data_IF_349565296975
#
_entry.id   IF_349565296975
#
_cell.length_a   1.000
_cell.length_b   1.000
_cell.length_c   1.000
_cell.angle_alpha   90.00
_cell.angle_beta   90.00
_cell.angle_gamma   90.00
#
_symmetry.space_group_name_H-M   'P 1'
#
loop_
_entity.id
_entity.type
_entity.pdbx_description
1 polymer ?
#
# COMPACT_ATOMS: atom_id res chain seq x y z
N UNK A 1 55.25 -43.51 61.47
CA UNK A 1 53.77 -42.84 62.06
C UNK A 1 53.50 -41.09 62.60
N UNK A 2 54.66 -40.64 63.07
CA UNK A 2 54.68 -39.72 63.58
C UNK A 2 54.17 -38.80 62.47
N UNK A 3 55.09 -38.79 61.46
CA UNK A 3 54.90 -37.96 60.44
C UNK A 3 53.62 -38.00 59.17
N UNK A 4 53.19 -39.43 59.10
CA UNK A 4 51.68 -39.58 58.41
C UNK A 4 50.19 -38.92 59.09
N UNK A 5 50.68 -38.64 60.92
CA UNK A 5 49.93 -37.91 61.41
C UNK A 5 50.22 -36.68 61.21
N UNK A 6 50.93 -35.61 61.19
CA UNK A 6 51.10 -34.66 60.98
C UNK A 6 50.45 -33.97 59.56
N UNK A 7 50.81 -35.23 58.30
CA UNK A 7 50.33 -34.99 57.10
C UNK A 7 48.84 -34.87 57.20
N UNK A 8 48.39 -35.69 57.79
CA UNK A 8 46.51 -35.89 57.82
C UNK A 8 45.86 -34.58 58.81
N UNK A 9 46.77 -34.44 59.42
CA UNK A 9 46.20 -33.10 60.15
C UNK A 9 46.46 -31.79 59.05
N UNK A 10 47.28 -31.81 58.46
CA UNK A 10 47.40 -30.94 57.43
C UNK A 10 46.11 -30.87 56.38
N UNK A 11 46.31 -32.17 55.71
CA UNK A 11 44.80 -32.13 55.03
C UNK A 11 43.71 -32.36 55.68
N UNK A 12 43.42 -32.56 56.87
CA UNK A 12 41.76 -31.71 57.29
C UNK A 12 42.26 -31.19 57.48
N UNK A 13 42.88 -29.94 58.05
CA UNK A 13 43.36 -28.79 57.89
C UNK A 13 42.82 -27.77 57.10
N UNK A 14 43.50 -28.12 55.49
CA UNK A 14 43.12 -27.57 54.30
C UNK A 14 41.52 -28.05 54.12
N UNK A 15 41.12 -28.89 54.10
CA UNK A 15 40.04 -29.72 53.54
C UNK A 15 39.07 -28.87 54.12
N UNK A 16 38.70 -28.71 55.96
CA UNK A 16 38.27 -27.64 56.65
C UNK A 16 38.19 -26.44 56.00
N UNK A 17 39.04 -25.86 55.77
CA UNK A 17 38.98 -24.40 55.57
C UNK A 17 38.90 -24.26 54.02
N UNK A 18 38.41 -25.38 52.97
CA UNK A 18 38.07 -25.52 51.80
C UNK A 18 36.28 -25.74 51.87
N UNK A 19 35.98 -26.18 52.76
CA UNK A 19 34.28 -26.59 53.06
C UNK A 19 33.60 -24.98 53.93
N UNK A 20 34.26 -24.59 54.52
CA UNK A 20 34.25 -22.89 54.82
C UNK A 20 34.06 -22.45 53.86
N UNK A 21 34.84 -22.07 53.03
CA UNK A 21 34.87 -21.29 51.90
C UNK A 21 33.54 -22.01 50.54
N UNK A 22 33.37 -22.77 50.36
CA UNK A 22 32.09 -23.40 49.95
C UNK A 22 31.04 -23.09 50.14
N UNK A 23 30.80 -22.93 51.85
CA UNK A 23 30.12 -22.89 52.34
C UNK A 23 29.45 -21.30 52.38
N UNK A 24 30.55 -20.17 52.31
CA UNK A 24 30.30 -18.75 51.94
C UNK A 24 29.85 -18.70 50.61
N UNK A 25 30.64 -19.06 49.80
CA UNK A 25 30.27 -18.90 48.24
C UNK A 25 28.96 -19.64 47.95
N UNK A 26 28.50 -20.38 48.21
CA UNK A 26 26.89 -21.15 47.84
C UNK A 26 26.10 -19.76 48.74
N UNK A 27 26.65 -19.39 50.19
CA UNK A 27 25.34 -18.54 51.01
C UNK A 27 25.27 -17.21 50.05
N UNK A 28 26.26 -16.68 49.28
CA UNK A 28 26.21 -15.76 48.40
C UNK A 28 25.43 -16.05 47.41
N UNK A 29 26.10 -16.63 46.10
CA UNK A 29 24.87 -17.30 45.43
C UNK A 29 23.43 -17.67 45.73
N UNK A 30 23.23 -18.28 47.09
CA UNK A 30 21.75 -18.47 47.47
C UNK A 30 21.06 -16.65 47.66
N UNK A 31 21.67 -15.86 47.94
CA UNK A 31 21.30 -14.55 48.42
C UNK A 31 21.27 -14.06 46.78
N UNK A 32 22.25 -13.91 46.13
CA UNK A 32 22.41 -13.59 44.65
C UNK A 32 20.52 -14.06 44.08
N UNK A 33 20.66 -15.03 43.60
CA UNK A 33 20.00 -16.05 42.81
C UNK A 33 18.26 -15.65 43.59
N UNK A 34 18.25 -15.72 44.54
CA UNK A 34 16.69 -15.19 45.58
C UNK A 34 16.64 -13.54 45.64
N UNK A 35 17.88 -12.75 45.18
CA UNK A 35 17.51 -11.37 45.46
C UNK A 35 17.07 -11.01 43.45
N UNK A 36 17.61 -11.82 42.59
CA UNK A 36 16.90 -11.93 41.06
C UNK A 36 15.95 -12.48 41.03
N UNK A 37 15.31 -13.53 41.48
CA UNK A 37 13.88 -14.14 41.64
C UNK A 37 12.90 -12.98 42.41
N UNK A 38 13.23 -12.34 42.99
CA UNK A 38 12.53 -11.29 43.87
C UNK A 38 12.04 -10.23 42.62
N UNK A 39 13.20 -9.70 42.06
CA UNK A 39 13.16 -8.45 41.03
C UNK A 39 12.52 -9.10 39.98
N UNK A 40 12.26 -10.67 39.49
CA UNK A 40 11.87 -10.82 38.01
C UNK A 40 9.98 -10.79 38.56
N UNK A 41 10.12 -11.21 40.10
CA UNK A 41 8.41 -11.00 40.03
C UNK A 41 7.99 -10.24 40.49
N UNK A 42 8.65 -9.15 40.91
CA UNK A 42 8.02 -7.99 41.05
C UNK A 42 7.75 -7.42 39.16
N UNK A 43 8.81 -7.14 38.38
CA UNK A 43 8.50 -6.93 37.53
C UNK A 43 7.50 -7.56 36.56
N UNK A 44 6.82 -9.15 36.87
CA UNK A 44 5.66 -9.98 36.45
C UNK A 44 4.52 -9.17 37.42
N UNK A 45 4.79 -8.83 38.58
CA UNK A 45 3.72 -8.32 38.67
C UNK A 45 3.01 -6.59 38.46
N UNK A 46 4.24 -6.54 38.08
CA UNK A 46 3.92 -4.89 37.45
C UNK A 46 3.22 -5.30 36.03
N UNK A 47 3.86 -6.07 35.24
CA UNK A 47 3.26 -5.97 33.92
C UNK A 47 2.07 -6.72 33.76
N UNK A 48 1.86 -7.71 34.79
CA UNK A 48 0.53 -8.38 35.58
C UNK A 48 -0.64 -7.20 35.83
N UNK A 49 -0.66 -6.24 36.47
CA UNK A 49 -1.12 -4.73 36.71
C UNK A 49 -1.15 -4.06 35.95
N UNK A 50 -0.38 -3.66 34.94
CA UNK A 50 -0.62 -2.96 33.75
C UNK A 50 -1.66 -3.61 33.11
N UNK A 51 -1.22 -4.88 32.20
CA UNK A 51 -1.97 -5.83 31.17
C UNK A 51 -3.88 -5.73 31.64
N UNK A 52 -4.20 -6.10 33.40
CA UNK A 52 -5.04 -5.77 33.89
C UNK A 52 -6.00 -4.61 33.55
N UNK A 53 -4.91 -3.51 34.25
CA UNK A 53 -5.22 -1.97 33.99
C UNK A 53 -6.22 -2.13 32.32
N UNK A 54 -5.22 -2.28 31.20
CA UNK A 54 -5.82 -2.28 29.93
C UNK A 54 -7.08 -2.76 29.57
N UNK A 55 -6.88 -4.28 30.10
CA UNK A 55 -8.01 -4.96 30.12
C UNK A 55 -9.28 -4.47 30.43
N UNK A 56 -9.32 -3.58 31.92
CA UNK A 56 -10.20 -3.28 32.29
C UNK A 56 -10.88 -2.01 31.79
N UNK A 57 -9.63 -1.13 31.20
CA UNK A 57 -10.14 0.07 30.10
C UNK A 57 -10.76 -0.15 28.84
N UNK A 58 -10.34 -1.17 28.07
CA UNK A 58 -10.94 -2.19 26.84
C UNK A 58 -12.58 -2.33 27.48
N UNK A 59 -12.85 -3.38 28.67
CA UNK A 59 -13.61 -3.77 29.29
C UNK A 59 -14.99 -2.43 29.60
N UNK A 60 -14.42 -1.31 30.11
CA UNK A 60 -15.39 -0.42 30.50
C UNK A 60 -15.47 0.37 29.18
N UNK A 61 -14.64 0.69 27.85
CA UNK A 61 -14.83 1.07 26.78
C UNK A 61 -15.83 -0.13 26.29
N UNK A 62 -15.93 -1.41 26.15
CA UNK A 62 -17.10 -2.16 25.82
C UNK A 62 -18.02 -2.26 26.76
N UNK A 63 -18.61 -1.79 27.83
CA UNK A 63 -19.57 -1.86 28.76
C UNK A 63 -20.25 -0.51 29.08
N UNK A 64 -19.54 0.36 28.90
CA UNK A 64 -20.21 2.04 28.23
C UNK A 64 -21.14 1.50 27.41
N UNK A 65 -22.31 1.63 27.83
CA UNK A 65 -23.56 1.93 27.10
C UNK A 65 -23.12 3.15 26.43
N UNK A 66 -22.92 3.18 24.62
CA UNK A 66 -23.03 4.02 24.04
C UNK A 66 -24.04 5.43 24.60
N UNK A 67 -23.82 6.09 25.27
CA UNK A 67 -24.76 7.58 25.46
C UNK A 67 -24.63 8.18 24.45
N UNK A 68 -25.27 7.45 22.96
CA UNK A 68 -25.39 8.42 21.44
C UNK A 68 -26.72 8.32 21.75
N UNK A 69 -27.26 9.49 22.51
CA UNK A 69 -28.92 9.91 21.78
C UNK A 69 -28.88 10.03 20.32
N UNK A 70 -29.30 9.01 19.62
CA UNK A 70 -29.07 8.77 18.10
C UNK A 70 -30.00 9.67 17.78
N UNK A 71 -31.13 10.15 18.91
CA UNK A 71 -31.82 11.21 18.23
C UNK A 71 -31.50 13.12 18.45
N UNK A 72 -30.50 12.88 18.90
CA UNK A 72 -29.63 14.54 18.98
C UNK A 72 -28.22 14.29 18.48
N UNK A 73 -27.77 13.52 17.64
CA UNK A 73 -26.44 13.85 17.06
C UNK A 73 -26.43 14.74 16.25
N UNK A 74 -25.32 16.16 17.29
CA UNK A 74 -25.24 17.47 15.91
C UNK A 74 -24.80 16.58 14.95
N UNK A 75 -25.16 17.42 13.22
CA UNK A 75 -25.29 17.33 12.30
C UNK A 75 -23.66 16.99 11.50
N UNK A 76 -22.97 16.31 12.15
CA UNK A 76 -21.70 15.66 11.81
C UNK A 76 -22.25 14.36 11.08
N UNK A 77 -23.33 14.83 10.22
CA UNK A 77 -23.35 13.00 9.12
C UNK A 77 -22.42 13.23 8.16
N UNK A 78 -21.47 12.43 8.61
CA UNK A 78 -20.52 11.43 7.22
C UNK A 78 -21.06 11.75 6.22
N UNK A 79 -20.61 12.68 5.51
CA UNK A 79 -21.60 12.64 3.99
C UNK A 79 -20.41 11.79 3.19
N UNK A 80 -20.43 10.40 2.86
CA UNK A 80 -19.34 10.03 1.77
C UNK A 80 -19.13 10.85 0.85
N UNK A 81 -17.84 10.83 0.32
CA UNK A 81 -17.52 11.32 -0.77
C UNK A 81 -18.41 11.05 -2.23
N UNK A 82 -19.61 11.81 -3.14
CA UNK A 82 -20.55 11.13 -3.58
C UNK A 82 -19.65 10.85 -4.74
N UNK A 83 -19.71 9.65 -5.02
CA UNK A 83 -19.66 9.08 -6.45
C UNK A 83 -19.27 9.99 -7.36
N UNK A 84 -20.18 10.79 -7.78
CA UNK A 84 -19.71 11.11 -8.87
C UNK A 84 -18.11 12.69 -8.53
N UNK A 85 -18.11 13.05 -7.44
CA UNK A 85 -16.92 13.44 -7.11
C UNK A 85 -15.61 12.88 -7.61
N UNK A 86 -16.11 11.60 -7.23
CA UNK A 86 -15.11 10.99 -7.71
C UNK A 86 -14.41 10.48 -8.75
N UNK A 87 -15.54 10.59 -9.70
CA UNK A 87 -15.60 10.62 -10.87
C UNK A 87 -14.88 11.59 -11.69
N UNK A 88 -15.59 12.43 -10.76
CA UNK A 88 -15.04 14.01 -11.12
C UNK A 88 -13.60 14.43 -11.48
N UNK A 89 -12.78 14.28 -10.13
CA UNK A 89 -11.25 14.23 -9.65
C UNK A 89 -10.71 12.58 -10.47
N UNK A 90 -11.28 11.78 -10.51
CA UNK A 90 -10.16 10.85 -11.07
C UNK A 90 -10.29 11.66 -12.98
N UNK A 91 -11.37 11.88 -13.17
CA UNK A 91 -11.58 12.31 -14.74
C UNK A 91 -10.54 13.88 -14.86
N UNK A 92 -10.05 14.45 -13.85
CA UNK A 92 -9.00 15.39 -13.72
C UNK A 92 -7.99 15.07 -13.68
N UNK A 93 -7.35 14.25 -13.19
CA UNK A 93 -6.04 13.40 -12.85
C UNK A 93 -5.74 13.15 -14.00
N UNK A 94 -6.17 12.24 -14.88
CA UNK A 94 -6.32 11.49 -16.00
C UNK A 94 -6.38 12.85 -17.31
N UNK A 95 -6.72 13.55 -17.07
CA UNK A 95 -6.77 14.82 -18.06
C UNK A 95 -5.70 15.90 -17.84
N UNK A 96 -5.53 15.53 -16.69
CA UNK A 96 -3.61 16.46 -16.49
C UNK A 96 -2.88 15.87 -17.13
N UNK A 97 -2.34 14.14 -16.89
CA UNK A 97 -1.60 12.86 -17.54
C UNK A 97 -1.72 13.18 -19.05
N UNK A 98 -2.55 13.16 -19.40
CA UNK A 98 -2.78 13.49 -20.83
C UNK A 98 -2.59 14.56 -21.76
N UNK A 99 -2.65 15.48 -20.94
CA UNK A 99 -2.31 16.95 -21.12
C UNK A 99 -0.66 17.23 -20.99
N UNK A 100 -0.20 16.65 -19.73
CA UNK A 100 1.14 16.34 -19.58
C UNK A 100 1.82 15.62 -20.73
N UNK A 101 1.55 14.56 -20.96
CA UNK A 101 2.57 13.52 -21.79
C UNK A 101 2.37 14.43 -23.54
N UNK A 102 1.19 14.83 -23.48
CA UNK A 102 0.97 15.54 -24.94
C UNK A 102 2.44 16.76 -25.36
N UNK A 103 2.67 17.48 -24.19
CA UNK A 103 3.41 18.37 -23.92
C UNK A 103 4.76 18.24 -23.54
N UNK A 104 4.98 17.15 -23.14
CA UNK A 104 6.30 16.43 -22.51
C UNK A 104 7.03 15.41 -23.11
N UNK A 105 6.13 14.69 -24.09
CA UNK A 105 6.63 13.46 -24.78
C UNK A 105 7.58 14.14 -25.77
N UNK A 106 8.63 13.71 -25.99
CA UNK A 106 9.20 13.43 -27.79
C UNK A 106 8.95 13.02 -28.89
N UNK A 107 9.18 13.38 -30.19
CA UNK A 107 8.55 12.88 -31.05
C UNK A 107 8.96 11.62 -31.59
N UNK A 108 8.83 10.66 -32.09
CA UNK A 108 8.97 9.07 -31.97
C UNK A 108 10.64 9.45 -33.22
N UNK A 109 10.77 10.24 -34.14
CA UNK A 109 12.21 10.71 -34.38
C UNK A 109 13.01 10.90 -33.75
N UNK A 110 12.91 11.16 -32.49
CA UNK A 110 13.75 11.47 -31.32
C UNK A 110 13.89 10.39 -30.77
N UNK A 111 13.18 9.23 -30.74
CA UNK A 111 13.25 7.92 -30.16
C UNK A 111 14.72 6.97 -30.58
N UNK A 112 15.49 7.07 -30.29
CA UNK A 112 16.40 6.76 -30.78
C UNK A 112 17.48 5.26 -29.50
N UNK A 113 16.33 4.58 -28.59
CA UNK A 113 17.46 4.54 -27.57
C UNK A 113 18.15 2.88 -28.12
N UNK A 114 19.46 2.72 -27.90
CA UNK A 114 20.49 1.86 -28.12
C UNK A 114 20.93 0.51 -26.67
N UNK A 115 21.08 0.01 -27.11
CA UNK A 115 21.76 -0.96 -25.87
C UNK A 115 21.12 -1.37 -24.42
N UNK A 116 21.48 -1.06 -23.39
CA UNK A 116 21.46 -1.58 -22.09
C UNK A 116 19.95 -0.11 -22.11
N UNK A 117 20.16 1.13 -22.45
CA UNK A 117 18.77 2.38 -22.53
C UNK A 117 18.01 1.71 -23.16
N UNK A 118 18.08 0.97 -24.03
CA UNK A 118 16.74 0.57 -24.69
C UNK A 118 16.14 -0.37 -23.95
N UNK A 119 16.77 -1.90 -23.20
CA UNK A 119 16.26 -2.89 -22.29
C UNK A 119 15.81 -2.32 -21.31
N UNK A 120 16.20 -1.42 -20.86
CA UNK A 120 15.45 -1.02 -19.53
C UNK A 120 14.22 -0.02 -19.93
N UNK A 121 14.12 0.64 -20.74
CA UNK A 121 13.20 0.89 -21.22
C UNK A 121 11.76 0.07 -21.45
N UNK A 122 12.34 -0.74 -22.26
CA UNK A 122 10.83 -1.48 -22.95
C UNK A 122 10.95 -2.99 -21.35
N UNK A 123 12.02 -3.30 -20.44
CA UNK A 123 11.38 -4.08 -19.25
C UNK A 123 10.32 -3.34 -18.88
N UNK A 124 10.15 -1.65 -18.51
CA UNK A 124 9.29 -1.16 -18.00
C UNK A 124 8.04 -0.37 -18.92
N UNK A 125 8.37 -0.62 -20.02
CA UNK A 125 7.05 -0.17 -21.09
C UNK A 125 6.29 -1.59 -20.67
N UNK A 126 6.77 -2.92 -20.72
CA UNK A 126 6.25 -4.01 -21.01
C UNK A 126 5.22 -4.10 -19.79
N UNK A 127 5.37 -3.76 -18.44
CA UNK A 127 4.19 -3.43 -17.47
C UNK A 127 2.55 -2.84 -17.84
N UNK A 128 2.76 -2.48 -19.02
CA UNK A 128 1.98 -1.58 -19.46
C UNK A 128 1.64 -1.51 -21.35
N UNK A 129 2.27 -3.02 -21.47
CA UNK A 129 1.72 -3.01 -23.23
C UNK A 129 2.45 -4.13 -23.07
N UNK A 130 1.62 -5.38 -24.24
CA UNK A 130 2.90 -6.09 -24.89
C UNK A 130 3.85 -5.81 -25.66
N UNK A 131 5.12 -6.21 -25.72
CA UNK A 131 5.89 -6.29 -26.67
C UNK A 131 5.51 -7.25 -28.27
N UNK A 132 6.16 -7.31 -29.03
CA UNK A 132 6.57 -7.81 -30.72
C UNK A 132 6.70 -8.95 -29.93
N UNK A 133 7.00 -10.12 -30.69
CA UNK A 133 7.21 -11.69 -30.30
C UNK A 133 8.84 -11.94 -30.60
N UNK A 134 9.66 -11.77 -30.82
CA UNK A 134 10.84 -12.10 -31.04
C UNK A 134 11.90 -11.07 -30.13
N UNK A 135 11.71 -10.61 -28.67
CA UNK A 135 12.68 -10.55 -27.98
C UNK A 135 14.00 -9.15 -28.36
N UNK A 136 12.83 -8.74 -29.52
CA UNK A 136 13.61 -7.14 -30.20
C UNK A 136 13.20 -5.91 -29.55
N UNK A 137 12.26 -5.87 -28.69
CA UNK A 137 12.33 -4.71 -27.33
C UNK A 137 11.37 -3.60 -28.51
N UNK A 138 10.46 -4.05 -29.07
CA UNK A 138 9.81 -3.11 -30.18
C UNK A 138 8.55 -2.75 -29.58
N UNK A 139 8.18 -1.71 -30.14
CA UNK A 139 6.21 -1.62 -29.94
C UNK A 139 5.66 -2.14 -30.64
N UNK A 140 4.10 -3.02 -30.36
CA UNK A 140 3.22 -3.43 -30.78
C UNK A 140 3.52 -3.14 -32.39
N UNK A 141 3.06 -4.27 -33.54
CA UNK A 141 3.17 -3.68 -34.86
C UNK A 141 2.03 -3.17 -35.00
N UNK A 142 0.91 -3.03 -34.38
CA UNK A 142 -0.51 -1.59 -34.53
C UNK A 142 -0.03 -0.71 -33.78
N UNK A 143 0.68 -0.30 -33.22
CA UNK A 143 1.25 1.08 -32.91
C UNK A 143 2.08 1.69 -33.88
N UNK A 144 3.32 1.01 -34.18
CA UNK A 144 4.51 1.36 -35.57
C UNK A 144 4.02 2.57 -36.14
N UNK A 145 2.77 2.70 -36.44
CA UNK A 145 2.09 3.94 -37.41
C UNK A 145 2.08 5.00 -37.10
N UNK A 146 1.58 5.19 -35.81
CA UNK A 146 1.11 6.55 -34.62
C UNK A 146 2.30 6.99 -34.56
N UNK A 147 2.43 7.95 -34.87
CA UNK A 147 2.98 9.29 -35.12
C UNK A 147 3.13 9.67 -33.74
N UNK A 148 2.60 9.67 -32.48
CA UNK A 148 1.97 9.76 -31.04
C UNK A 148 2.11 9.05 -30.31
N UNK A 149 3.03 7.93 -30.51
CA UNK A 149 2.51 6.67 -29.53
C UNK A 149 3.87 7.18 -28.85
N UNK A 150 5.30 7.77 -28.28
CA UNK A 150 5.57 7.98 -27.46
C UNK A 150 4.57 8.96 -26.40
N UNK A 151 3.96 9.72 -26.84
CA UNK A 151 2.46 10.86 -26.15
C UNK A 151 1.69 9.64 -25.26
N UNK A 152 0.76 8.53 -26.26
CA UNK A 152 0.55 7.47 -25.49
C UNK A 152 0.73 6.74 -24.84
N UNK A 153 2.57 6.15 -24.53
CA UNK A 153 3.13 5.31 -24.16
C UNK A 153 3.42 5.99 -22.43
N UNK A 154 4.12 7.26 -22.82
CA UNK A 154 4.17 7.96 -21.34
C UNK A 154 3.18 8.74 -20.56
N UNK A 155 1.58 9.01 -21.28
CA UNK A 155 0.65 8.59 -20.47
C UNK A 155 0.35 7.33 -20.13
N UNK A 156 0.50 5.97 -21.12
CA UNK A 156 -0.07 4.70 -19.95
C UNK A 156 1.56 4.39 -19.10
N UNK A 157 2.51 5.13 -18.76
CA UNK A 157 3.40 4.60 -17.92
C UNK A 157 2.92 5.77 -16.82
N UNK A 158 2.85 6.86 -17.19
CA UNK A 158 2.13 7.75 -16.13
C UNK A 158 1.20 7.46 -15.55
N UNK A 159 0.39 6.72 -15.64
CA UNK A 159 -1.02 6.39 -15.49
C UNK A 159 -0.55 5.01 -14.56
N UNK A 160 -0.25 4.15 -14.79
CA UNK A 160 0.18 2.82 -13.95
C UNK A 160 1.24 3.46 -12.95
N UNK A 161 1.93 3.79 -12.99
CA UNK A 161 3.04 4.66 -11.91
C UNK A 161 2.32 5.43 -10.95
N UNK A 162 1.54 6.25 -11.50
CA UNK A 162 1.20 7.22 -10.21
C UNK A 162 -0.27 6.38 -8.94
N UNK A 163 -1.45 5.14 -9.97
CA UNK A 163 -1.99 4.01 -9.56
C UNK A 163 -1.29 3.32 -8.91
N UNK A 164 -0.25 2.74 -8.95
CA UNK A 164 0.51 1.88 -8.45
C UNK A 164 1.37 1.60 -7.34
N UNK A 165 1.73 3.44 -7.13
CA UNK A 165 2.08 3.94 -6.23
C UNK A 165 1.73 5.01 -4.87
N UNK A 166 0.92 5.34 -5.41
CA UNK A 166 -0.11 6.06 -4.61
C UNK A 166 -1.86 6.06 -4.36
N UNK A 167 -2.51 5.67 -5.83
CA UNK A 167 -4.12 4.76 -5.48
C UNK A 167 -4.06 3.38 -4.99
N UNK A 168 -2.81 2.86 -4.93
CA UNK A 168 -2.83 1.22 -4.89
C UNK A 168 -2.30 0.86 -2.57
N UNK A 169 -2.02 1.82 -2.50
CA UNK A 169 -1.46 1.96 -0.88
C UNK A 169 -2.21 3.20 -0.47
N UNK A 170 -2.92 2.98 0.84
CA UNK A 170 -3.78 3.09 1.29
C UNK A 170 -2.99 4.50 2.18
N UNK A 171 -1.84 3.95 2.76
CA UNK A 171 -0.81 4.35 3.55
C UNK A 171 0.80 5.25 3.23
N UNK A 172 0.18 5.17 1.80
CA UNK A 172 1.16 6.03 0.52
C UNK A 172 2.36 7.16 1.31
N UNK A 173 1.60 7.90 2.34
CA UNK A 173 2.40 8.94 2.87
C UNK A 173 3.39 8.78 4.11
N UNK A 174 3.14 7.55 4.87
CA UNK A 174 3.60 7.26 6.23
C UNK A 174 4.95 6.72 5.68
N UNK A 175 5.71 6.34 4.55
CA UNK A 175 7.22 6.07 4.37
C UNK A 175 7.31 4.50 4.08
N UNK A 176 8.19 3.78 3.62
CA UNK A 176 8.11 2.32 2.70
C UNK A 176 8.15 1.06 3.83
N UNK A 177 8.24 1.51 4.90
CA UNK A 177 8.38 0.40 6.15
C UNK A 177 6.84 0.44 6.81
N UNK A 178 6.93 1.92 7.36
CA UNK A 178 5.40 1.73 8.07
C UNK A 178 3.97 1.54 7.53
N UNK A 179 4.23 1.78 5.81
CA UNK A 179 3.33 1.91 4.65
C UNK A 179 2.94 0.34 4.82
N UNK A 180 4.27 -0.58 4.72
CA UNK A 180 4.13 -1.95 4.59
C UNK A 180 3.54 -2.89 6.14
N UNK A 181 4.07 -1.87 7.27
CA UNK A 181 3.45 -2.74 8.06
C UNK A 181 1.80 -2.65 8.55
N UNK A 182 1.49 -1.20 7.68
CA UNK A 182 -0.01 -1.32 8.02
C UNK A 182 -1.05 -1.86 7.35
N UNK A 183 -0.23 -1.74 6.06
CA UNK A 183 -0.87 -2.68 4.57
C UNK A 183 -0.83 -4.13 5.21
N UNK A 184 0.27 -4.78 5.53
CA UNK A 184 0.23 -6.31 6.51
C UNK A 184 -1.26 -6.46 7.06
N UNK A 185 -0.99 -5.80 8.21
CA UNK A 185 -2.46 -5.78 9.08
C UNK A 185 -3.37 -5.47 8.33
N UNK A 186 -3.56 -4.45 7.45
CA UNK A 186 -5.27 -4.64 6.71
C UNK A 186 -5.53 -6.08 5.70
N UNK A 187 -3.71 -6.55 5.37
CA UNK A 187 -4.02 -7.77 4.54
C UNK A 187 -4.70 -9.08 5.41
N UNK A 188 -4.23 -8.74 6.35
CA UNK A 188 -4.69 -9.96 7.44
C UNK A 188 -6.16 -9.86 7.84
N UNK A 189 -6.09 -8.41 8.28
CA UNK A 189 -7.70 -8.22 8.71
C UNK A 189 -8.63 -8.75 7.13
N UNK A 190 -8.18 -8.22 6.25
CA UNK A 190 -8.74 -8.60 5.08
C UNK A 190 -9.42 -10.09 4.60
N UNK A 191 -8.20 -10.96 5.14
CA UNK A 191 -8.38 -12.21 4.94
C UNK A 191 -9.72 -12.96 6.25
N UNK A 192 -9.95 -11.94 7.43
CA UNK A 192 -10.61 -12.44 8.28
C UNK A 192 -11.94 -11.91 8.28
N UNK A 193 -12.18 -10.70 7.97
CA UNK A 193 -13.21 -9.48 8.05
C UNK A 193 -13.15 -8.53 7.25
N UNK A 194 -13.14 -8.21 6.04
CA UNK A 194 -13.29 -7.38 4.95
C UNK A 194 -13.77 -6.04 5.65
N UNK A 195 -15.23 -6.33 6.20
CA UNK A 195 -15.79 -5.28 6.80
C UNK A 195 -15.22 -4.02 7.81
N UNK A 196 -14.68 -5.07 8.66
CA UNK A 196 -13.68 -4.50 9.74
C UNK A 196 -12.70 -3.99 9.43
N UNK A 197 -11.86 -4.56 8.46
CA UNK A 197 -10.58 -3.93 7.98
C UNK A 197 -10.67 -2.86 7.18
N UNK A 198 -11.46 -2.55 6.28
CA UNK A 198 -11.97 -1.42 5.65
C UNK A 198 -12.16 -0.31 6.88
N UNK A 199 -13.11 -0.69 7.53
CA UNK A 199 -13.56 -0.08 8.77
C UNK A 199 -12.28 0.44 9.72
N UNK A 200 -11.61 -0.26 10.30
CA UNK A 200 -10.38 -0.07 10.21
C UNK A 200 -9.35 0.76 10.20
N UNK A 201 -9.30 0.91 8.84
CA UNK A 201 -8.25 1.55 7.73
C UNK A 201 -8.69 2.52 7.46
N UNK A 202 -10.04 3.39 7.11
CA UNK A 202 -10.56 4.58 7.27
C UNK A 202 -10.79 5.13 8.31
N UNK A 203 -11.08 4.40 9.75
CA UNK A 203 -11.12 5.43 10.96
C UNK A 203 -9.80 5.92 11.45
N UNK A 204 -8.74 4.77 11.33
CA UNK A 204 -6.96 4.89 11.24
C UNK A 204 -6.91 6.62 10.76
N UNK A 205 -7.13 6.35 9.39
CA UNK A 205 -6.84 7.39 8.53
C UNK A 205 -7.44 8.78 9.00
N UNK A 206 -8.71 8.84 9.41
CA UNK A 206 -9.37 10.26 10.03
C UNK A 206 -8.88 10.20 11.42
N UNK A 207 -8.61 9.36 12.20
CA UNK A 207 -7.72 10.17 13.33
C UNK A 207 -6.19 10.42 13.08
N UNK A 208 -6.06 10.30 12.16
CA UNK A 208 -4.19 11.12 12.03
C UNK A 208 -4.95 12.27 10.57
N UNK A 209 -5.85 12.40 10.06
CA UNK A 209 -6.30 13.80 9.44
C UNK A 209 -7.90 14.05 9.96
N UNK A 210 -7.99 14.50 10.82
CA UNK A 210 -9.56 14.69 11.61
C UNK A 210 -10.26 15.69 10.58
N UNK A 211 -11.58 15.98 10.28
CA UNK A 211 -12.73 16.72 9.86
C UNK A 211 -12.65 17.95 11.10
N UNK A 212 -12.55 17.57 12.00
CA UNK A 212 -12.73 18.84 12.92
C UNK A 212 -11.54 19.52 13.26
N UNK A 213 -11.26 21.01 13.86
CA UNK A 213 -10.65 22.18 13.12
C UNK A 213 -10.56 22.16 14.75
N UNK A 214 -10.32 21.46 15.72
CA UNK A 214 -9.82 22.00 17.20
C UNK A 214 -8.47 22.27 17.45
N UNK A 215 -7.58 22.94 18.12
CA UNK A 215 -6.91 23.49 18.72
C UNK A 215 -5.47 22.43 18.42
N UNK A 216 -5.69 21.41 19.36
CA UNK A 216 -4.87 20.35 18.67
C UNK A 216 -4.77 19.49 17.75
N UNK A 217 -5.84 19.52 17.26
CA UNK A 217 -5.88 18.74 16.03
C UNK A 217 -5.30 19.06 15.03
N UNK A 218 -4.78 21.27 15.00
CA UNK A 218 -4.35 21.91 13.59
C UNK A 218 -2.76 21.08 13.57
N UNK A 219 -2.45 21.05 14.39
CA UNK A 219 -0.88 20.23 14.50
C UNK A 219 -0.72 19.38 13.40
N UNK A 220 -1.57 18.11 14.11
CA UNK A 220 -1.64 16.78 13.42
C UNK A 220 -1.57 17.26 11.58
N UNK A 221 -3.09 17.86 11.81
CA UNK A 221 -3.62 17.82 10.28
C UNK A 221 -2.85 18.53 9.50
N UNK A 222 -1.77 19.69 9.80
CA UNK A 222 -0.73 19.86 9.29
C UNK A 222 0.69 19.42 8.92
N UNK A 223 0.86 18.39 9.73
CA UNK A 223 1.93 17.28 9.52
C UNK A 223 1.39 16.84 8.20
N UNK A 224 0.27 15.98 8.68
CA UNK A 224 -0.22 14.60 7.75
C UNK A 224 -0.41 15.31 6.23
N UNK A 225 -0.86 16.25 5.99
CA UNK A 225 -1.01 17.36 5.00
C UNK A 225 0.63 18.00 4.39
N UNK A 226 1.53 17.86 5.05
CA UNK A 226 2.58 18.03 4.78
C UNK A 226 3.52 16.53 3.99
N UNK A 227 2.91 15.37 4.89
CA UNK A 227 3.59 14.41 4.29
C UNK A 227 3.13 13.90 3.43
N UNK A 228 1.72 14.09 3.18
CA UNK A 228 0.23 13.74 1.76
C UNK A 228 1.65 14.87 0.42
N UNK A 229 1.39 15.92 0.48
CA UNK A 229 2.04 16.65 -0.18
C UNK A 229 3.76 16.53 -0.86
N UNK A 230 4.26 15.77 0.57
CA UNK A 230 5.84 15.41 -0.05
C UNK A 230 5.60 14.46 -0.60
N UNK A 231 5.05 13.37 -0.16
CA UNK A 231 4.82 12.03 -1.03
C UNK A 231 3.99 12.18 -2.32
N UNK A 232 3.21 13.51 -2.90
CA UNK A 232 3.05 13.65 -4.13
C UNK A 232 4.75 14.17 -5.44
N UNK A 233 5.00 14.90 -4.28
CA UNK A 233 6.28 15.46 -5.13
C UNK A 233 7.22 14.13 -4.88
N UNK A 234 7.46 13.54 -4.15
CA UNK A 234 8.43 12.54 -4.70
C UNK A 234 8.13 11.65 -5.50
N UNK A 235 6.64 11.11 -5.49
CA UNK A 235 6.40 10.33 -6.90
C UNK A 235 6.69 11.10 -8.10
N UNK A 236 6.39 12.61 -8.34
CA UNK A 236 7.00 12.90 -9.47
C UNK A 236 8.11 12.76 -9.88
N UNK A 237 9.04 13.19 -8.74
CA UNK A 237 10.60 12.90 -8.71
C UNK A 237 10.58 11.57 -9.41
N UNK A 238 10.34 10.37 -8.61
CA UNK A 238 10.66 9.35 -8.79
C UNK A 238 10.66 8.79 -9.94
N UNK A 239 9.15 9.24 -10.35
CA UNK A 239 8.84 8.80 -12.58
C UNK A 239 9.54 9.72 -13.24
N UNK A 240 10.17 10.94 -12.97
CA UNK A 240 11.13 11.52 -13.51
C UNK A 240 12.47 10.90 -13.56
N UNK A 241 12.95 10.36 -12.60
CA UNK A 241 13.70 9.52 -12.78
C UNK A 241 14.08 7.77 -13.36
N UNK A 242 12.19 7.70 -13.77
CA UNK A 242 12.30 6.03 -14.35
C UNK A 242 12.91 6.29 -15.43
N UNK A 243 12.44 4.72 -15.77
CA UNK A 243 13.02 4.83 -17.44
C UNK A 243 12.04 5.28 -18.77
N UNK A 244 10.81 5.94 -18.21
CA UNK A 244 9.97 6.84 -18.70
C UNK A 244 11.31 8.23 -18.89
N UNK A 245 12.03 8.63 -18.39
CA UNK A 245 13.24 9.64 -18.66
C UNK A 245 13.37 9.92 -20.23
N UNK A 246 13.62 8.56 -20.93
CA UNK A 246 14.45 8.47 -22.30
C UNK A 246 12.80 9.09 -23.29
N UNK A 247 11.58 9.06 -23.37
CA UNK A 247 10.54 9.49 -23.84
C UNK A 247 10.10 10.56 -23.93
N UNK A 248 10.94 11.37 -22.33
CA UNK A 248 10.44 12.85 -21.94
C UNK A 248 11.46 13.69 -23.21
N UNK A 249 10.93 15.00 -22.67
CA UNK A 249 11.54 15.96 -23.69
C UNK A 249 12.27 16.91 -22.68
N UNK A 250 13.76 17.47 -22.81
CA UNK A 250 14.46 18.53 -21.78
C UNK A 250 13.77 19.43 -21.22
N UNK A 251 12.08 19.82 -21.24
CA UNK A 251 11.84 20.92 -21.03
C UNK A 251 11.61 21.07 -19.04
N UNK A 252 12.42 22.44 -18.52
CA UNK A 252 12.77 22.22 -17.44
C UNK A 252 11.14 22.59 -16.98
N UNK A 253 10.08 22.75 -17.47
CA UNK A 253 8.79 23.00 -16.59
C UNK A 253 8.18 21.54 -16.35
N UNK A 254 8.81 20.32 -16.66
CA UNK A 254 7.86 19.57 -17.02
C UNK A 254 7.72 18.97 -15.36
N UNK A 255 8.90 18.77 -14.45
CA UNK A 255 8.95 18.32 -13.28
C UNK A 255 7.83 18.89 -12.75
N UNK A 256 7.74 20.32 -12.75
CA UNK A 256 6.71 21.33 -11.84
C UNK A 256 5.53 21.20 -12.12
N UNK A 257 4.74 20.58 -12.90
CA UNK A 257 3.51 20.53 -13.57
C UNK A 257 3.25 19.00 -13.03
N UNK A 258 3.99 17.99 -13.21
CA UNK A 258 4.04 16.69 -13.00
C UNK A 258 3.58 16.64 -11.27
N UNK A 259 4.28 17.66 -10.64
CA UNK A 259 4.08 17.65 -9.33
C UNK A 259 3.24 18.43 -8.35
N UNK A 260 2.25 19.22 -9.67
CA UNK A 260 1.06 20.07 -9.31
C UNK A 260 -0.43 18.66 -9.51
N UNK A 261 -0.24 17.69 -10.66
CA UNK A 261 -0.48 16.31 -10.96
C UNK A 261 -0.82 15.49 -10.15
N UNK A 262 0.70 15.13 -9.40
CA UNK A 262 0.52 13.82 -8.47
C UNK A 262 0.58 14.66 -6.43
N UNK A 263 0.29 15.74 -6.59
CA UNK A 263 0.05 16.22 -5.04
C UNK A 263 -1.54 16.26 -5.44
N UNK A 264 -2.26 17.08 -5.93
CA UNK A 264 -2.98 16.87 -6.40
C UNK A 264 -3.76 15.73 -6.17
N UNK A 265 -3.09 14.12 -7.36
CA UNK A 265 -3.73 13.22 -6.76
C UNK A 265 -3.06 12.58 -5.58
N UNK A 266 -2.17 12.65 -4.81
CA UNK A 266 -2.19 12.31 -3.22
C UNK A 266 -2.98 12.93 -2.34
N UNK A 267 -3.29 14.25 -2.37
CA UNK A 267 -4.33 14.65 -1.46
C UNK A 267 -5.96 14.03 -1.98
N UNK A 268 -6.27 13.27 -3.19
CA UNK A 268 -7.29 13.04 -3.68
C UNK A 268 -7.53 11.27 -2.80
N UNK A 269 -6.34 10.37 -3.22
CA UNK A 269 -6.00 9.31 -2.73
C UNK A 269 -6.44 9.46 -1.82
N UNK A 270 -5.44 9.85 -0.78
CA UNK A 270 -6.13 10.16 0.52
C UNK A 270 -7.69 10.38 0.78
N UNK A 271 -8.11 11.02 0.01
CA UNK A 271 -9.78 11.43 0.85
C UNK A 271 -10.32 10.18 0.06
N UNK A 272 -10.02 9.60 -1.02
CA UNK A 272 -10.42 8.02 -0.99
C UNK A 272 -10.63 7.18 -0.20
N UNK A 273 -9.08 7.03 1.08
CA UNK A 273 -8.65 6.27 1.63
C UNK A 273 -9.40 6.39 2.69
N UNK A 274 -9.90 7.53 3.04
CA UNK A 274 -10.76 7.89 4.30
C UNK A 274 -11.94 7.16 4.01
N UNK A 275 -12.98 6.64 2.87
CA UNK A 275 -14.06 6.08 3.23
C UNK A 275 -14.08 4.42 3.61
N UNK A 276 -15.04 4.14 3.50
CA UNK A 276 -15.10 2.71 4.38
C UNK A 276 -15.24 1.68 3.10
N UNK A 277 -15.93 2.55 2.02
CA UNK A 277 -15.63 1.75 1.08
C UNK A 277 -14.12 1.17 0.73
N UNK A 278 -13.97 0.13 -0.22
CA UNK A 278 -12.92 -0.97 -0.99
C UNK A 278 -12.75 -0.29 -2.00
N UNK A 279 -11.88 0.20 -2.03
CA UNK A 279 -11.23 0.08 -3.69
C UNK A 279 -9.87 -0.80 -3.82
N UNK A 280 -9.95 -0.97 -5.61
CA UNK A 280 -9.07 -1.96 -5.91
C UNK A 280 -8.99 -1.12 -7.20
N UNK A 281 -7.33 -0.90 -7.19
CA UNK A 281 -6.89 -0.66 -9.26
C UNK A 281 -6.47 -2.27 -9.31
N UNK A 282 -7.07 -2.19 -10.36
CA UNK A 282 -6.36 -3.15 -11.36
C UNK A 282 -5.22 -3.05 -11.94
N UNK A 283 -4.16 -4.58 -11.60
CA UNK A 283 -3.01 -4.73 -12.52
C UNK A 283 -3.04 -4.87 -13.98
N UNK A 284 -2.43 -3.65 -14.67
CA UNK A 284 -2.23 -4.16 -16.21
C UNK A 284 -2.10 -5.43 -16.41
N UNK A 285 -1.24 -6.34 -15.74
CA UNK A 285 -1.26 -7.83 -16.35
C UNK A 285 -2.10 -8.68 -16.42
N UNK A 286 -2.85 -8.32 -15.50
CA UNK A 286 -4.70 -9.37 -15.58
C UNK A 286 -5.21 -8.99 -17.21
N UNK A 287 -5.12 -7.65 -17.49
CA UNK A 287 -5.62 -7.13 -19.02
C UNK A 287 -5.12 -7.55 -20.27
N UNK A 288 -3.84 -7.17 -20.25
CA UNK A 288 -2.76 -7.70 -20.83
C UNK A 288 -2.52 -8.89 -21.95
N UNK A 289 -2.62 -8.74 -22.86
CA UNK A 289 -3.00 -10.01 -23.93
C UNK A 289 -4.42 -10.82 -23.73
N UNK A 290 -4.84 -10.18 -22.96
CA UNK A 290 -6.55 -11.35 -23.03
C UNK A 290 -7.00 -10.55 -24.43
N UNK A 291 -8.16 -11.15 -25.05
CA UNK A 291 -8.96 -11.10 -25.89
C UNK A 291 -9.77 -9.66 -25.57
N UNK A 292 -9.90 -8.85 -26.52
CA UNK A 292 -11.02 -7.73 -26.07
C UNK A 292 -12.39 -8.26 -26.16
N UNK A 293 -13.28 -8.00 -25.30
CA UNK A 293 -14.61 -7.91 -25.35
C UNK A 293 -15.06 -7.03 -25.46
N UNK A 294 -15.86 -6.35 -26.37
CA UNK A 294 -16.84 -5.18 -26.24
C UNK A 294 -18.15 -5.40 -25.77
N UNK A 295 -18.55 -6.52 -25.11
CA UNK A 295 -19.60 -6.93 -23.76
C UNK A 295 -18.85 -6.64 -22.54
N UNK A 296 -17.51 -7.09 -22.16
CA UNK A 296 -17.10 -6.58 -21.12
C UNK A 296 -16.93 -4.93 -20.44
N UNK A 297 -18.01 -4.61 -19.72
CA UNK A 297 -18.16 -3.69 -19.09
C UNK A 297 -17.04 -2.78 -18.03
N UNK A 298 -15.27 -3.47 -17.86
CA UNK A 298 -14.47 -3.35 -17.23
C UNK A 298 -13.41 -2.97 -18.20
N UNK A 299 -13.55 -2.77 -19.44
CA UNK A 299 -12.44 -2.20 -20.45
C UNK A 299 -13.34 -1.05 -21.42
N UNK A 300 -12.66 -0.20 -22.00
CA UNK A 300 -12.84 0.77 -22.59
C UNK A 300 -11.84 1.07 -24.08
N UNK A 301 -11.94 0.73 -25.71
CA UNK A 301 -11.20 0.99 -26.39
C UNK A 301 -11.06 2.55 -26.11
N UNK A 302 -9.24 3.23 -26.06
CA UNK A 302 -9.08 3.95 -26.74
C UNK A 302 -9.67 4.73 -27.95
N UNK A 303 -9.95 6.20 -27.47
CA UNK A 303 -10.50 6.96 -28.52
C UNK A 303 -10.18 7.09 -29.84
N UNK A 304 -8.78 6.74 -30.30
CA UNK A 304 -7.84 7.40 -31.44
C UNK A 304 -8.04 6.15 -31.89
N UNK A 305 -8.44 4.88 -31.48
CA UNK A 305 -8.91 3.52 -32.15
C UNK A 305 -9.77 3.80 -33.26
N UNK A 306 -10.14 3.66 -34.23
CA UNK A 306 -11.05 3.91 -35.48
C UNK A 306 -12.00 2.98 -35.33
N UNK A 307 -13.06 2.71 -34.01
CA UNK A 307 -14.19 1.71 -34.16
C UNK A 307 -15.12 2.12 -35.30
N UNK A 308 -15.60 1.11 -36.80
CA UNK A 308 -16.49 1.97 -37.56
C UNK A 308 -17.63 0.89 -37.59
N UNK A 309 -17.38 -0.61 -36.58
CA UNK A 309 -18.28 -1.13 -35.79
C UNK A 309 -18.13 -1.83 -34.86
N UNK A 310 -19.86 -1.81 -34.21
CA UNK A 310 -19.45 -2.36 -32.42
C UNK A 310 -19.17 -3.86 -32.50
N UNK A 311 -18.19 -4.69 -33.46
CA UNK A 311 -17.95 -5.83 -33.51
C UNK A 311 -16.24 -5.83 -33.81
N UNK A 312 -15.89 -4.04 -34.54
CA UNK A 312 -14.40 -4.18 -34.35
C UNK A 312 -13.52 -4.32 -33.05
N UNK A 313 -12.48 -5.28 -33.49
CA UNK A 313 -11.32 -5.68 -32.59
C UNK A 313 -11.86 -6.50 -31.53
N UNK A 314 -13.23 -7.06 -31.78
CA UNK A 314 -13.33 -8.14 -30.93
C UNK A 314 -12.66 -9.64 -30.89
N UNK A 315 -12.03 -10.25 -30.34
CA UNK A 315 -11.33 -11.18 -29.84
C UNK A 315 -9.62 -11.23 -30.39
N UNK A 316 -9.36 -9.66 -30.50
CA UNK A 316 -8.13 -8.67 -30.74
C UNK A 316 -7.28 -9.18 -29.60
N UNK A 317 -6.05 -9.29 -29.24
CA UNK A 317 -5.35 -9.22 -27.81
C UNK A 317 -5.19 -7.92 -27.63
N UNK A 318 -4.86 -7.32 -26.10
CA UNK A 318 -5.27 -6.14 -25.72
C UNK A 318 -4.05 -5.90 -25.30
N UNK A 319 -3.02 -4.96 -26.52
CA UNK A 319 -1.79 -4.65 -26.58
C UNK A 319 -1.36 -3.25 -25.41
N UNK A 320 -2.16 -2.58 -24.84
CA UNK A 320 -1.75 -1.73 -24.28
C UNK A 320 -2.78 -1.27 -23.25
N UNK A 321 -2.52 -0.88 -21.80
CA UNK A 321 -3.54 -0.57 -21.50
C UNK A 321 -3.17 0.92 -20.69
N UNK A 322 -3.58 2.06 -21.27
CA UNK A 322 -3.48 3.33 -20.94
C UNK A 322 -3.74 4.12 -19.86
N UNK A 323 -4.44 3.11 -18.83
CA UNK A 323 -5.26 3.86 -17.68
C UNK A 323 -5.78 2.06 -17.15
N UNK A 324 -5.86 2.27 -15.83
CA UNK A 324 -6.03 1.12 -15.34
C UNK A 324 -7.59 1.32 -14.31
N UNK A 325 -8.25 -0.24 -14.56
CA UNK A 325 -9.43 0.09 -14.10
C UNK A 325 -9.73 0.29 -12.07
N UNK A 326 -10.57 0.86 -11.97
CA UNK A 326 -10.29 1.74 -10.31
C UNK A 326 -11.98 0.53 -9.71
N UNK A 327 -12.33 -0.64 -9.50
CA UNK A 327 -13.42 -1.11 -8.78
C UNK A 327 -13.44 -0.11 -7.24
N UNK A 328 -15.04 0.07 -6.83
CA UNK A 328 -15.53 0.37 -5.63
C UNK A 328 -16.49 -0.40 -5.35
N UNK A 329 -16.01 -1.04 -4.32
CA UNK A 329 -16.97 -2.04 -3.21
C UNK A 329 -17.94 -1.50 -2.12
N UNK A 330 -18.76 -1.93 -1.60
CA UNK A 330 -19.76 -1.79 -0.42
C UNK A 330 -19.86 -0.16 0.00
N UNK A 331 -20.49 0.70 -1.25
CA UNK A 331 -21.14 1.72 -1.34
C UNK A 331 -22.50 1.94 -0.60
N UNK A 332 -23.13 0.72 -1.29
CA UNK A 332 -24.71 0.44 -1.48
C UNK A 332 -24.74 -0.58 -0.21
N UNK A 333 -26.28 0.16 1.28
CA UNK A 333 -26.57 -1.20 1.81
C UNK A 333 -27.11 -2.04 0.87
N UNK A 334 -27.12 -3.10 1.42
CA UNK A 334 -27.80 -5.07 1.28
C UNK A 334 -29.22 -4.41 0.91
N UNK A 335 -29.85 -4.74 -0.20
CA UNK A 335 -31.30 -4.58 0.01
C UNK A 335 -32.24 -5.83 0.03
N UNK A 336 -31.56 -7.06 0.71
CA UNK A 336 -31.85 -8.75 0.90
C UNK A 336 -31.17 -8.81 2.10
N UNK A 337 -32.13 -9.37 3.24
CA UNK A 337 -32.03 -10.10 4.22
C UNK A 337 -30.81 -10.39 4.66
N UNK A 338 -30.88 -10.05 6.04
CA UNK A 338 -30.05 -10.42 7.36
C UNK A 338 -28.72 -11.00 7.83
N UNK A 339 -27.82 -11.57 6.42
CA UNK A 339 -26.52 -11.79 6.40
C UNK A 339 -26.37 -10.56 5.76
N UNK A 340 -25.69 -9.32 6.25
CA UNK A 340 -24.69 -8.03 6.51
C UNK A 340 -23.22 -8.40 6.01
N UNK A 341 -22.90 -9.09 5.58
CA UNK A 341 -21.61 -9.63 4.99
C UNK A 341 -21.62 -8.98 3.47
N UNK A 342 -20.71 -7.74 3.23
CA UNK A 342 -20.80 -7.10 2.77
C UNK A 342 -20.73 -7.45 1.28
N UNK A 343 -22.09 -7.57 0.29
CA UNK A 343 -21.80 -7.55 -1.13
C UNK A 343 -21.39 -7.29 -1.83
N UNK A 344 -20.22 -7.95 -2.37
CA UNK A 344 -19.15 -7.38 -3.20
C UNK A 344 -19.75 -7.28 -4.88
N UNK A 345 -20.93 -6.43 -4.99
CA UNK A 345 -21.33 -5.58 -6.06
C UNK A 345 -20.37 -4.52 -6.69
N UNK A 346 -19.45 -5.21 -7.38
CA UNK A 346 -18.59 -3.92 -7.33
C UNK A 346 -19.04 -2.56 -8.01
N UNK A 347 -19.54 -1.64 -8.01
CA UNK A 347 -19.53 -0.44 -8.97
C UNK A 347 -18.39 -0.25 -9.45
N UNK A 348 -17.89 -0.02 -10.87
CA UNK A 348 -16.98 0.59 -11.80
C UNK A 348 -17.28 2.25 -11.29
N UNK A 349 -15.99 2.79 -10.57
CA UNK A 349 -16.21 4.33 -11.40
C UNK A 349 -15.25 4.47 -12.13
N UNK A 350 -14.37 3.75 -12.54
CA UNK A 350 -13.56 4.25 -13.96
C UNK A 350 -13.17 2.88 -14.37
N UNK A 351 -13.17 2.56 -15.70
CA UNK A 351 -13.18 1.56 -16.35
C UNK A 351 -11.94 1.47 -16.89
N UNK A 352 -10.80 0.54 -16.97
CA UNK A 352 -9.50 0.19 -17.93
C UNK A 352 -10.16 0.92 -18.93
N UNK A 353 -9.02 1.93 -19.60
CA UNK A 353 -8.87 2.12 -21.24
C UNK A 353 -7.55 1.44 -21.67
N UNK A 354 -8.06 0.29 -22.94
CA UNK A 354 -6.92 0.08 -23.42
C UNK A 354 -6.97 0.11 -24.98
N UNK A 355 -5.48 -0.54 -25.88
CA UNK A 355 -5.29 -0.38 -26.90
C UNK A 355 -5.44 -2.05 -27.14
N UNK A 356 -5.97 -2.03 -28.55
CA UNK A 356 -6.07 -3.42 -29.36
C UNK A 356 -6.33 -2.89 -30.66
N UNK A 357 -5.52 -4.23 -31.34
CA UNK A 357 -5.01 -4.14 -33.10
C UNK A 357 -6.62 -4.02 -33.83
N UNK A 358 -6.46 -3.16 -34.92
CA UNK A 358 -8.22 -3.19 -35.76
C UNK A 358 -7.00 -3.90 -37.04
N UNK A 359 -7.53 -4.79 -37.45
CA UNK A 359 -6.54 -5.23 -38.54
C UNK A 359 -7.47 -4.50 -39.78
N UNK A 360 -6.85 -3.88 -40.99
CA UNK A 360 -7.52 -3.31 -42.19
C UNK A 360 -8.41 -4.98 -42.95
N UNK A 361 -9.50 -4.05 -43.55
CA UNK A 361 -9.75 -4.64 -44.83
C UNK A 361 -9.16 -5.92 -45.39
N UNK A 362 -8.54 -6.90 -45.63
CA UNK A 362 -7.97 -8.03 -46.38
C UNK A 362 -6.91 -8.09 -45.55
N UNK A 363 -6.33 -7.67 -44.44
CA UNK A 363 -5.12 -8.19 -43.87
C UNK A 363 -5.45 -9.60 -42.92
N UNK A 364 -4.53 -10.05 -42.69
CA UNK A 364 -4.50 -11.55 -42.19
C UNK A 364 -5.06 -11.44 -40.45
N UNK A 365 -6.11 -12.27 -40.15
CA UNK A 365 -6.94 -11.48 -38.33
C UNK A 365 -8.16 -10.55 -39.01
N UNK A 366 -8.41 -10.57 -40.07
CA UNK A 366 -9.71 -9.54 -40.34
C UNK A 366 -10.84 -10.39 -40.30
N UNK A 367 -11.42 -11.34 -39.28
CA UNK A 367 -12.35 -11.70 -39.62
C UNK A 367 -12.21 -12.55 -37.39
N UNK A 368 -13.13 -13.72 -37.37
CA UNK A 368 -13.58 -14.79 -36.40
C UNK A 368 -12.77 -15.61 -35.71
N UNK A 369 -11.53 -15.29 -36.14
CA UNK A 369 -10.73 -16.55 -35.66
C UNK A 369 -10.12 -16.43 -34.51
N UNK A 370 -10.76 -17.18 -33.64
CA UNK A 370 -10.45 -17.17 -32.06
C UNK A 370 -8.70 -16.80 -31.90
N UNK A 371 -8.19 -15.52 -31.30
CA UNK A 371 -6.65 -15.57 -31.20
C UNK A 371 -6.44 -16.34 -29.69
N UNK A 372 -5.97 -17.33 -29.69
CA UNK A 372 -5.37 -18.12 -28.64
C UNK A 372 -5.01 -17.18 -27.43
N UNK A 373 -5.54 -16.99 -26.36
CA UNK A 373 -4.99 -15.92 -24.81
C UNK A 373 -3.58 -16.33 -25.35
N UNK A 374 -2.53 -15.10 -25.73
CA UNK A 374 -0.97 -15.37 -25.47
C UNK A 374 -0.90 -15.07 -23.78
N UNK A 375 0.11 -16.27 -23.17
CA UNK A 375 0.43 -16.08 -22.43
C UNK A 375 1.49 -15.15 -21.93
N UNK A 376 1.27 -14.32 -21.45
CA UNK A 376 2.12 -13.52 -20.88
C UNK A 376 3.23 -13.94 -20.27
N UNK A 377 4.45 -14.09 -20.35
CA UNK A 377 5.42 -14.25 -19.54
C UNK A 377 5.40 -13.80 -18.65
N UNK A 378 5.36 -14.20 -17.01
CA UNK A 378 5.72 -13.28 -15.95
C UNK A 378 6.89 -12.74 -15.97
N UNK A 379 7.31 -11.90 -15.67
CA UNK A 379 8.51 -11.21 -14.99
C UNK A 379 8.80 -11.27 -14.02
N UNK A 380 8.66 -12.23 -12.94
CA UNK A 380 9.51 -12.15 -11.75
C UNK A 380 8.52 -11.85 -10.85
N UNK A 381 7.69 -12.05 -10.33
CA UNK A 381 6.83 -12.30 -9.32
C UNK A 381 6.00 -13.16 -8.46
N UNK A 382 6.72 -13.93 -8.10
CA UNK A 382 6.30 -15.36 -7.51
C UNK A 382 5.43 -14.52 -6.45
N UNK A 383 3.92 -15.03 -6.58
CA UNK A 383 3.07 -14.65 -4.99
C UNK A 383 3.37 -15.85 -4.21
N UNK A 384 4.72 -15.37 -3.53
CA UNK A 384 4.51 -16.47 -2.19
C UNK A 384 3.01 -15.38 -1.48
N UNK A 385 2.58 -15.91 -1.22
CA UNK A 385 0.64 -15.69 -0.45
C UNK A 385 2.01 -14.86 0.94
N UNK A 386 1.96 -13.93 1.24
CA UNK A 386 2.54 -12.95 2.76
C UNK A 386 1.45 -14.02 3.41
N UNK A 387 0.33 -14.08 3.36
CA UNK A 387 -0.12 -14.45 4.45
C UNK A 387 0.39 -16.29 4.97
N UNK A 388 0.99 -17.04 3.55
CA UNK A 388 1.43 -17.95 4.06
C UNK A 388 2.90 -18.16 4.64
N UNK A 389 3.40 -17.49 4.73
CA UNK A 389 4.84 -17.27 5.68
C UNK A 389 4.61 -16.73 7.20
N UNK A 390 3.16 -16.33 7.77
CA UNK A 390 2.68 -15.83 8.68
C UNK A 390 1.51 -17.24 9.46
N UNK A 391 0.88 -17.51 8.34
CA UNK A 391 -0.21 -18.66 9.10
C UNK A 391 0.52 -19.63 9.34
N UNK A 392 1.90 -19.92 8.65
CA UNK A 392 2.72 -21.66 9.38
C UNK A 392 2.84 -21.59 10.80
N UNK A 393 2.95 -21.24 11.26
CA UNK A 393 3.45 -21.26 13.00
C UNK A 393 2.85 -20.14 14.00
N UNK A 394 1.52 -20.07 14.00
CA UNK A 394 1.19 -18.62 14.97
C UNK A 394 0.13 -19.62 16.01
N UNK A 395 0.45 -19.74 16.98
CA UNK A 395 -0.29 -19.66 18.16
C UNK A 395 -0.64 -18.02 18.54
N UNK A 396 -1.84 -18.13 19.09
CA UNK A 396 -2.61 -16.36 19.43
C UNK A 396 -1.39 -15.19 19.94
N UNK A 397 -0.51 -16.07 21.06
CA UNK A 397 0.31 -15.21 21.73
C UNK A 397 1.53 -14.98 20.50
N UNK A 398 1.65 -15.56 19.64
CA UNK A 398 2.84 -15.13 18.42
C UNK A 398 2.47 -14.03 17.59
N UNK A 399 1.08 -13.27 17.63
CA UNK A 399 0.63 -12.48 16.69
C UNK A 399 1.19 -11.14 17.16
N UNK A 400 0.75 -10.93 18.48
CA UNK A 400 0.77 -9.49 19.39
C UNK A 400 2.59 -9.55 19.43
N UNK A 401 3.40 -10.59 19.19
CA UNK A 401 4.76 -10.82 19.20
C UNK A 401 5.55 -10.29 18.11
N UNK A 402 4.60 -9.89 16.58
CA UNK A 402 5.48 -10.21 15.10
C UNK A 402 4.69 -8.85 15.28
N UNK A 403 3.21 -8.43 15.71
CA UNK A 403 2.84 -6.66 15.15
C UNK A 403 3.25 -6.09 16.47
N UNK A 404 4.05 -6.27 17.64
CA UNK A 404 4.75 -5.49 18.78
C UNK A 404 5.27 -4.79 18.30
N UNK A 405 6.44 -4.75 17.64
CA UNK A 405 7.96 -3.98 16.70
C UNK A 405 7.65 -3.22 16.14
N UNK A 406 6.33 -3.41 15.35
CA UNK A 406 5.67 -2.33 14.48
C UNK A 406 4.68 -1.20 15.06
N UNK A 407 4.04 -1.49 16.26
CA UNK A 407 3.63 -0.65 16.81
C UNK A 407 4.45 0.24 17.69
N UNK A 408 5.53 -0.54 18.55
CA UNK A 408 6.81 0.36 18.87
C UNK A 408 6.90 0.85 18.35
N UNK A 409 7.44 1.26 16.68
CA UNK A 409 7.95 1.48 15.41
C UNK A 409 6.97 2.87 15.32
N UNK A 410 5.75 2.31 14.76
CA UNK A 410 4.90 3.25 15.24
C UNK A 410 4.56 4.49 15.70
N UNK A 411 4.94 3.60 17.35
CA UNK A 411 4.64 4.86 18.55
C UNK A 411 6.21 5.98 18.53
N UNK A 412 6.83 5.11 18.18
CA UNK A 412 8.81 6.08 17.77
C UNK A 412 8.42 6.98 16.96
N UNK A 413 7.79 6.40 15.99
CA UNK A 413 7.59 7.37 14.58
C UNK A 413 6.57 8.18 15.10
N UNK A 414 5.26 8.61 15.47
CA UNK A 414 4.60 9.37 16.24
C UNK A 414 5.12 10.21 16.96
N UNK A 415 5.81 9.31 18.01
CA UNK A 415 6.33 10.35 19.25
C UNK A 415 6.77 12.14 18.38
N UNK A 416 7.51 12.59 17.85
CA UNK A 416 7.40 13.71 18.19
C UNK A 416 6.53 14.58 17.44
N UNK A 417 5.41 13.92 16.65
CA UNK A 417 4.22 14.55 16.57
C UNK A 417 3.16 14.49 17.62
N UNK A 418 3.57 13.53 19.05
CA UNK A 418 2.50 13.58 20.02
C UNK A 418 3.62 14.46 21.27
N UNK A 419 4.69 14.62 21.20
CA UNK A 419 5.86 15.77 21.82
C UNK A 419 5.56 17.05 21.57
N UNK A 420 5.45 17.80 19.99
CA UNK A 420 5.46 18.90 19.35
C UNK A 420 3.48 19.36 20.04
N UNK A 421 2.58 18.36 19.98
CA UNK A 421 1.28 19.06 20.70
C UNK A 421 1.14 19.10 22.03
N UNK A 422 1.90 18.59 22.82
CA UNK A 422 1.91 18.46 24.34
C UNK A 422 1.98 20.24 24.45
N UNK A 423 0.89 20.80 25.30
CA UNK A 423 1.03 22.18 25.77
C UNK A 423 2.62 22.58 26.32
N UNK A 424 2.98 23.53 25.84
CA UNK A 424 4.20 24.46 27.30
C UNK A 424 3.60 24.46 28.37
N UNK A 425 3.38 23.90 28.98
CA UNK A 425 2.80 24.16 30.90
C UNK A 425 3.05 23.45 31.69
N UNK A 426 4.76 23.42 31.47
CA UNK A 426 5.66 22.89 32.33
C UNK A 426 6.87 23.67 32.87
N UNK A 427 6.59 24.80 32.58
CA UNK A 427 7.82 25.88 32.46
C UNK A 427 7.29 27.12 33.34
N UNK A 428 6.61 26.49 34.18
CA UNK A 428 6.51 27.61 35.00
C UNK A 428 6.53 27.48 36.54
N UNK A 429 8.47 27.57 37.06
CA UNK A 429 8.54 27.29 38.77
C UNK A 429 9.55 28.16 38.90
#
# INVERSE_FOLDING_TARGET
MEDETAKLKEEVGKLRDEIVKLNHDMEIEWKYTRAERHARQTEIDTITGERDTVFEMVRRFRAAPPSFDFGNLPETTWTPIGLSKLEDAIRRIMSDIRSWSRDFAKDISQFDLQGHDREVFFEEASKIMTLDELGQQEFPKSMRGYRKILCYVLDAMLNHHLFSTIFSDPFFFLGAELSRGLNDILSLGNAWNVEDAQRWRSDTLRLILPEKNGVEESGVKAQTNQLIYKSGIRGAVDFMRSPAKYIINENPGALQELQRTYTFAAEYSYQLWTQRAMFEVSDPSDILGQPYDPQDKGVELHTRIDVRYEKDGEGQPITMVTSPHIKVFGYLPSRIGVDTRWYFAGAYTKVATIWSYLPHPGEPGHGREAVEPRVVPRVGTSPEIAGGRLLKGLDETTLLDLVKPYLDDLAEQLRPLVEEVAPAHSRIQ
#
